data_IF_298258090070
#
_entry.id   IF_298258090070
#
_cell.length_a   1.000
_cell.length_b   1.000
_cell.length_c   1.000
_cell.angle_alpha   90.00
_cell.angle_beta   90.00
_cell.angle_gamma   90.00
#
_symmetry.space_group_name_H-M   'P 1'
#
loop_
_entity.id
_entity.type
_entity.pdbx_description
1 polymer ?
#
# COMPACT_ATOMS: atom_id res chain seq x y z
N UNK A 1 -4.93 16.40 8.63
CA UNK A 1 -5.79 15.02 8.23
C UNK A 1 -5.34 13.95 8.68
N UNK A 2 -5.30 12.68 8.23
CA UNK A 2 -5.01 11.67 8.41
C UNK A 2 -3.74 11.41 9.45
N UNK A 3 -2.77 12.02 10.23
CA UNK A 3 -2.04 12.49 11.39
C UNK A 3 -3.18 12.53 12.53
N UNK A 4 -4.47 13.02 12.74
CA UNK A 4 -5.39 13.49 13.54
C UNK A 4 -6.13 12.48 13.74
N UNK A 5 -6.50 11.59 12.54
CA UNK A 5 -7.12 10.63 13.03
C UNK A 5 -6.29 9.56 13.91
N UNK A 6 -5.21 9.57 13.43
CA UNK A 6 -3.59 8.26 14.55
C UNK A 6 -3.74 8.78 15.69
N UNK A 7 -3.79 10.29 16.16
CA UNK A 7 -3.81 10.86 17.50
C UNK A 7 -4.83 10.36 17.90
N UNK A 8 -6.27 10.32 17.50
CA UNK A 8 -7.36 10.27 18.12
C UNK A 8 -7.56 8.55 18.60
N UNK A 9 -7.30 7.68 17.32
CA UNK A 9 -7.53 6.32 17.18
C UNK A 9 -6.25 5.47 18.38
N UNK A 10 -5.09 6.23 18.38
CA UNK A 10 -4.09 5.97 19.22
C UNK A 10 -4.25 6.43 20.89
N UNK A 11 -4.98 7.50 20.91
CA UNK A 11 -5.14 7.78 22.24
C UNK A 11 -6.50 7.06 22.85
N UNK A 12 -7.28 6.52 21.68
CA UNK A 12 -8.84 5.72 22.34
C UNK A 12 -8.69 4.54 22.51
N UNK A 13 -7.28 3.89 21.85
CA UNK A 13 -7.10 2.30 22.09
C UNK A 13 -6.12 2.43 23.91
N UNK A 14 -5.37 3.52 23.54
CA UNK A 14 -4.82 3.62 25.11
C UNK A 14 -5.48 3.62 26.18
N UNK A 15 -6.53 4.49 26.20
CA UNK A 15 -7.42 4.47 27.13
C UNK A 15 -8.55 3.42 27.63
N UNK A 16 -8.50 2.62 26.12
CA UNK A 16 -9.11 1.30 26.75
C UNK A 16 -7.95 0.07 26.82
N UNK A 17 -7.15 0.51 27.18
CA UNK A 17 -6.10 -0.66 27.88
C UNK A 17 -5.67 -1.40 26.18
N UNK A 18 -6.03 -0.95 25.21
CA UNK A 18 -5.62 -2.04 23.96
C UNK A 18 -4.37 -1.63 23.09
N UNK A 19 -3.21 -1.63 24.09
CA UNK A 19 -2.07 -1.62 23.49
C UNK A 19 -1.31 -2.19 22.17
N UNK A 20 -2.05 -3.25 22.19
CA UNK A 20 -1.35 -3.98 21.02
C UNK A 20 -2.12 -3.24 19.70
N UNK A 21 -3.46 -2.57 19.90
CA UNK A 21 -4.37 -2.02 18.88
C UNK A 21 -3.43 -1.03 18.88
N UNK A 22 -3.03 0.08 19.39
CA UNK A 22 -2.74 1.09 19.68
C UNK A 22 -0.91 1.00 18.51
N UNK A 23 -0.36 0.44 19.11
CA UNK A 23 0.83 -0.03 18.45
C UNK A 23 0.92 -0.65 17.11
N UNK A 24 -0.06 -0.96 16.79
CA UNK A 24 -0.14 -1.60 15.12
C UNK A 24 -0.99 -0.47 14.56
N UNK A 25 -1.43 0.27 15.02
CA UNK A 25 -2.68 1.13 14.07
C UNK A 25 -1.96 2.28 13.94
N UNK A 26 -0.72 2.34 14.99
CA UNK A 26 0.27 3.59 14.44
C UNK A 26 1.75 3.32 13.38
N UNK A 27 2.16 1.68 13.97
CA UNK A 27 2.52 1.35 12.86
C UNK A 27 2.28 1.26 11.45
N UNK A 28 0.63 1.17 11.33
CA UNK A 28 0.41 1.19 9.56
C UNK A 28 0.24 2.72 9.28
N UNK A 29 0.09 3.78 9.92
CA UNK A 29 0.19 4.68 9.68
C UNK A 29 1.62 5.18 9.06
N UNK A 30 2.65 4.85 9.99
CA UNK A 30 4.07 4.92 9.69
C UNK A 30 5.05 4.35 8.43
N UNK A 31 4.48 3.60 8.30
CA UNK A 31 4.98 2.68 7.31
C UNK A 31 4.14 2.53 6.03
N UNK A 32 2.44 2.47 6.06
CA UNK A 32 1.36 2.81 5.03
C UNK A 32 1.05 3.77 4.83
N UNK A 33 1.24 4.85 5.70
CA UNK A 33 0.54 6.12 4.96
C UNK A 33 1.82 6.97 5.12
N UNK A 34 2.54 7.07 5.62
CA UNK A 34 3.74 8.18 6.21
C UNK A 34 4.83 7.91 4.75
N UNK A 35 5.87 6.71 5.25
CA UNK A 35 6.54 6.37 4.22
C UNK A 35 6.47 5.86 3.49
N UNK A 36 5.10 5.02 3.06
CA UNK A 36 4.86 4.17 1.64
C UNK A 36 4.27 5.32 0.92
N UNK A 37 3.41 6.74 1.24
CA UNK A 37 2.60 7.52 0.79
C UNK A 37 3.03 8.66 0.73
N UNK A 38 3.20 9.44 1.92
CA UNK A 38 3.49 10.77 1.79
C UNK A 38 4.56 11.17 1.78
N UNK A 39 5.76 10.50 1.99
CA UNK A 39 7.50 10.77 1.57
C UNK A 39 7.35 11.08 0.30
N UNK A 40 6.52 9.69 -0.66
CA UNK A 40 6.64 9.38 -2.08
C UNK A 40 5.88 10.30 -2.67
N UNK A 41 4.88 11.35 -2.09
CA UNK A 41 3.92 12.37 -2.80
C UNK A 41 5.32 13.78 -2.84
N UNK A 42 5.68 13.75 -1.54
CA UNK A 42 6.58 15.26 -1.35
C UNK A 42 7.93 15.01 -2.22
N UNK A 43 8.32 14.24 -2.55
CA UNK A 43 9.47 13.87 -3.41
C UNK A 43 9.82 14.92 -4.43
N UNK A 44 10.95 16.12 -4.60
CA UNK A 44 11.22 16.45 -5.63
C UNK A 44 10.56 17.61 -4.98
N UNK A 45 10.25 18.23 -3.86
CA UNK A 45 9.94 19.67 -3.16
C UNK A 45 10.91 20.27 -1.88
N UNK A 46 12.15 19.98 -2.87
CA UNK A 46 13.30 20.29 -1.87
C UNK A 46 12.96 21.72 -1.34
N UNK A 47 13.68 21.98 -0.14
CA UNK A 47 13.71 23.65 0.45
C UNK A 47 12.23 24.64 0.19
N UNK A 48 11.41 23.54 0.41
CA UNK A 48 9.64 24.35 0.60
C UNK A 48 9.66 24.66 1.94
N UNK A 49 9.59 25.42 2.65
CA UNK A 49 9.18 25.38 4.37
C UNK A 49 8.19 25.55 4.66
N UNK A 50 7.29 25.48 3.96
CA UNK A 50 5.38 24.89 4.67
C UNK A 50 5.42 23.61 4.79
N UNK A 51 6.22 22.44 3.44
CA UNK A 51 6.52 21.36 3.55
C UNK A 51 7.26 20.96 4.69
N UNK A 52 8.56 21.59 4.84
CA UNK A 52 9.40 21.45 6.40
C UNK A 52 8.78 21.26 7.19
N UNK A 53 8.12 22.89 7.35
CA UNK A 53 7.36 22.71 8.97
C UNK A 53 6.10 21.49 9.27
N UNK A 54 5.26 21.13 8.07
CA UNK A 54 4.67 20.18 8.17
C UNK A 54 4.78 18.86 8.54
N UNK A 55 6.12 18.33 8.04
CA UNK A 55 7.31 17.29 8.06
C UNK A 55 7.68 17.29 9.28
N UNK A 56 8.43 18.40 9.72
CA UNK A 56 8.67 18.58 11.24
C UNK A 56 7.42 18.26 12.32
N UNK A 57 6.13 18.81 12.09
CA UNK A 57 5.05 18.69 13.11
C UNK A 57 4.35 17.12 13.22
N UNK A 58 4.01 16.42 12.02
CA UNK A 58 4.16 15.29 11.62
C UNK A 58 5.27 13.94 12.39
N UNK A 59 6.55 14.55 11.94
CA UNK A 59 7.79 14.24 12.97
C UNK A 59 7.32 13.94 15.02
N UNK A 60 7.79 14.87 14.95
CA UNK A 60 7.07 15.39 16.60
C UNK A 60 6.54 14.37 16.99
N UNK A 61 5.02 15.07 16.38
CA UNK A 61 3.71 14.02 16.76
C UNK A 61 3.61 12.73 16.74
N UNK A 62 4.24 12.02 15.72
CA UNK A 62 4.53 10.56 15.63
C UNK A 62 5.82 10.23 16.61
N UNK A 63 6.30 10.60 16.79
CA UNK A 63 7.57 10.40 18.10
C UNK A 63 6.82 10.52 19.62
N UNK A 64 6.09 11.19 19.79
CA UNK A 64 5.05 11.45 20.77
C UNK A 64 4.01 10.28 21.12
N UNK A 65 3.66 9.78 20.00
CA UNK A 65 2.53 8.99 19.80
C UNK A 65 3.36 7.60 19.80
N UNK A 66 4.75 7.22 19.78
CA UNK A 66 5.27 5.94 19.56
C UNK A 66 5.89 5.73 20.78
N UNK A 67 6.58 6.37 21.44
CA UNK A 67 7.00 7.15 22.96
C UNK A 67 6.77 5.71 23.94
N UNK A 68 5.44 5.55 23.89
CA UNK A 68 5.26 4.69 25.02
C UNK A 68 5.63 3.12 24.87
N UNK A 69 5.29 2.98 23.32
CA UNK A 69 6.16 1.26 23.08
C UNK A 69 7.72 1.41 22.67
N UNK A 70 7.85 2.45 22.06
CA UNK A 70 9.65 2.89 21.57
C UNK A 70 10.54 3.60 22.69
N UNK A 71 10.43 3.62 23.71
CA UNK A 71 10.81 5.20 24.33
C UNK A 71 12.70 5.29 23.98
N UNK A 72 13.63 4.41 24.37
CA UNK A 72 14.59 5.01 23.59
C UNK A 72 15.15 5.23 22.16
N UNK A 73 14.67 4.83 21.31
CA UNK A 73 14.58 5.55 19.85
C UNK A 73 14.00 6.70 19.21
N UNK A 74 12.72 6.88 20.09
CA UNK A 74 12.18 8.10 20.33
C UNK A 74 13.01 9.14 20.94
N UNK A 75 13.03 9.41 21.80
CA UNK A 75 13.73 10.38 22.48
C UNK A 75 15.39 10.46 21.82
N UNK A 76 16.11 9.43 21.55
CA UNK A 76 17.42 10.05 20.51
C UNK A 76 16.79 10.49 19.55
N UNK A 77 15.69 10.31 18.84
CA UNK A 77 15.28 11.00 17.79
C UNK A 77 14.43 12.09 18.25
N UNK A 78 13.99 12.46 19.38
CA UNK A 78 13.42 13.56 19.59
C UNK A 78 14.60 14.80 20.31
N UNK A 79 15.63 14.15 20.59
CA UNK A 79 16.82 15.32 21.00
C UNK A 79 17.83 15.72 19.53
N UNK A 80 17.73 14.99 18.51
CA UNK A 80 18.06 15.17 17.18
C UNK A 80 17.22 16.43 16.94
N UNK A 81 15.63 16.69 16.71
CA UNK A 81 14.68 17.09 16.25
C UNK A 81 14.70 18.52 16.67
N UNK A 82 14.72 19.51 15.46
CA UNK A 82 14.70 20.78 15.79
C UNK A 82 13.95 21.63 16.84
N UNK A 83 14.49 22.57 17.77
CA UNK A 83 12.94 23.14 18.40
C UNK A 83 12.25 21.88 19.34
N UNK A 84 12.64 21.20 19.81
CA UNK A 84 12.20 20.01 21.17
C UNK A 84 12.99 21.10 22.25
N UNK A 85 12.56 20.71 23.51
CA UNK A 85 13.66 20.68 25.09
C UNK A 85 12.94 19.73 25.81
N UNK A 86 13.63 19.63 26.49
CA UNK A 86 13.62 18.53 27.47
C UNK A 86 13.29 17.10 27.01
N UNK A 87 12.84 16.03 27.83
CA UNK A 87 12.63 14.56 27.85
C UNK A 87 11.09 14.98 26.96
N UNK A 88 11.39 13.18 26.14
CA UNK A 88 10.32 13.12 25.54
C UNK A 88 9.12 12.39 26.35
N UNK A 89 9.47 11.90 26.96
CA UNK A 89 8.55 11.40 28.35
C UNK A 89 7.94 12.52 29.22
N UNK A 90 8.84 13.42 29.40
CA UNK A 90 7.86 14.77 30.35
C UNK A 90 7.06 15.69 29.55
N UNK A 91 6.90 15.41 27.80
CA UNK A 91 5.92 15.87 26.80
C UNK A 91 4.55 15.89 27.42
N UNK A 92 3.81 16.61 26.67
CA UNK A 92 2.31 16.41 26.72
C UNK A 92 1.90 15.36 25.70
N UNK A 93 0.95 14.52 26.25
CA UNK A 93 0.53 14.08 24.76
C UNK A 93 -0.49 14.77 23.93
N UNK A 94 -0.11 14.47 22.60
CA UNK A 94 -0.55 15.12 21.67
C UNK A 94 -2.58 15.53 21.42
N UNK A 95 -2.95 16.14 21.17
CA UNK A 95 -4.55 16.19 21.04
C UNK A 95 -4.69 16.32 19.90
N UNK A 96 -6.32 15.78 19.34
CA UNK A 96 -6.85 16.16 17.90
C UNK A 96 -6.94 17.25 17.77
N UNK A 97 -6.52 18.02 16.43
CA UNK A 97 -6.94 19.60 16.09
C UNK A 97 -8.21 18.77 14.96
N UNK A 98 -9.40 19.03 15.39
CA UNK A 98 -10.18 19.19 14.57
C UNK A 98 -10.51 20.05 13.11
N UNK A 99 -9.64 21.47 13.31
CA UNK A 99 -9.57 22.05 12.52
C UNK A 99 -8.73 21.49 11.26
N UNK A 100 -7.69 20.85 11.71
CA UNK A 100 -7.09 19.72 10.27
C UNK A 100 -7.18 18.76 10.09
N UNK A 101 -8.56 18.30 10.35
CA UNK A 101 -9.20 17.27 9.80
C UNK A 101 -9.92 17.44 8.27
N UNK A 102 -9.64 17.33 7.21
CA UNK A 102 -10.03 17.68 5.80
C UNK A 102 -10.44 16.26 5.13
N UNK A 103 -11.75 16.05 4.84
CA UNK A 103 -12.17 15.08 4.56
C UNK A 103 -12.09 14.79 2.87
N UNK A 104 -12.41 16.26 2.35
CA UNK A 104 -11.97 16.25 1.07
C UNK A 104 -10.74 16.15 0.54
N UNK A 105 -9.65 16.35 1.17
CA UNK A 105 -8.18 16.46 0.96
C UNK A 105 -7.98 14.63 1.01
N UNK A 106 -8.17 13.85 2.08
CA UNK A 106 -8.33 12.54 2.10
C UNK A 106 -8.67 11.81 0.73
N UNK A 107 -10.21 12.34 0.31
CA UNK A 107 -10.47 11.18 -0.70
C UNK A 107 -10.01 12.30 -1.54
N UNK A 108 -9.58 13.38 -1.87
CA UNK A 108 -8.85 13.14 -3.27
C UNK A 108 -7.44 12.99 -3.56
N UNK A 109 -6.73 12.65 -2.30
CA UNK A 109 -5.84 11.63 -1.84
C UNK A 109 -5.87 10.10 -2.16
N UNK A 110 -7.11 9.77 -1.77
CA UNK A 110 -7.34 8.24 -1.63
C UNK A 110 -7.51 8.05 -3.48
N UNK A 111 -8.06 8.70 -3.84
CA UNK A 111 -8.49 8.57 -5.41
C UNK A 111 -6.94 8.18 -5.91
N UNK A 112 -6.09 9.40 -5.88
CA UNK A 112 -4.40 8.82 -6.36
C UNK A 112 -3.64 7.18 -5.90
N UNK A 113 -3.67 7.64 -4.54
CA UNK A 113 -3.40 6.20 -4.01
C UNK A 113 -3.85 4.83 -4.62
N UNK A 114 -5.14 5.27 -4.97
CA UNK A 114 -5.73 4.05 -5.81
C UNK A 114 -5.59 3.79 -6.60
N UNK A 115 -5.57 4.83 -7.80
CA UNK A 115 -4.95 5.05 -9.87
C UNK A 115 -3.37 4.50 -9.41
N UNK A 116 -2.52 4.76 -8.36
CA UNK A 116 -1.31 4.45 -8.72
C UNK A 116 -1.26 2.79 -8.34
N UNK A 117 -2.12 2.46 -6.97
CA UNK A 117 -1.86 0.97 -6.43
C UNK A 117 -2.38 0.19 -7.80
N UNK A 118 -3.57 0.41 -8.35
CA UNK A 118 -3.81 -0.08 -9.72
C UNK A 118 -2.88 -0.40 -10.85
N UNK A 119 -2.39 1.01 -10.89
CA UNK A 119 -1.42 1.12 -12.67
C UNK A 119 -0.04 0.08 -11.48
N UNK A 120 0.17 0.18 -10.59
CA UNK A 120 1.48 -0.53 -9.93
C UNK A 120 1.64 -2.21 -10.49
N UNK A 121 0.29 -2.86 -9.43
CA UNK A 121 -0.56 -3.93 -9.77
C UNK A 121 -0.70 -4.68 -11.00
N UNK A 122 -1.29 -3.70 -12.35
CA UNK A 122 -1.06 -4.17 -13.54
C UNK A 122 0.20 -4.00 -14.41
N UNK A 123 1.23 -3.47 -13.89
CA UNK A 123 2.46 -3.48 -14.19
C UNK A 123 3.44 -4.56 -13.66
N UNK A 124 3.03 -4.92 -12.55
CA UNK A 124 3.96 -6.52 -12.14
C UNK A 124 3.10 -7.52 -12.81
N UNK A 125 1.84 -7.39 -12.88
CA UNK A 125 1.12 -8.54 -13.64
C UNK A 125 1.27 -8.84 -15.18
N UNK A 126 1.76 -7.43 -15.97
CA UNK A 126 2.18 -7.84 -16.90
C UNK A 126 3.76 -7.39 -17.26
N UNK A 127 4.69 -7.91 -16.28
CA UNK A 127 5.99 -8.48 -16.36
C UNK A 127 6.67 -6.95 -17.08
N UNK A 128 6.37 -6.07 -16.35
CA UNK A 128 6.96 -4.81 -16.75
C UNK A 128 8.27 -4.35 -16.05
N UNK A 129 9.38 -4.43 -15.99
CA UNK A 129 10.33 -3.84 -15.09
C UNK A 129 10.22 -2.88 -14.05
N UNK A 130 10.36 -2.95 -13.03
CA UNK A 130 10.28 -1.37 -12.28
C UNK A 130 10.56 -0.22 -12.24
N UNK A 131 11.54 0.14 -12.77
CA UNK A 131 12.09 1.18 -13.46
C UNK A 131 12.01 1.75 -14.46
N UNK A 132 10.83 0.89 -15.51
CA UNK A 132 10.85 1.43 -16.97
C UNK A 132 10.01 2.26 -17.00
N UNK A 133 9.87 3.43 -17.74
CA UNK A 133 9.06 4.51 -17.79
C UNK A 133 8.21 3.90 -19.39
N UNK A 134 6.39 4.07 -19.16
CA UNK A 134 5.90 3.70 -20.36
C UNK A 134 5.14 4.90 -20.79
N UNK A 135 5.08 4.88 -22.22
CA UNK A 135 3.76 5.84 -22.55
C UNK A 135 2.27 5.71 -21.93
N UNK A 136 1.69 6.62 -21.69
CA UNK A 136 0.40 6.34 -21.02
C UNK A 136 -0.81 7.76 -21.49
N UNK A 137 -1.89 7.49 -21.34
CA UNK A 137 -2.72 8.75 -21.58
C UNK A 137 -3.80 8.31 -20.39
N UNK A 138 -4.00 9.39 -19.55
CA UNK A 138 -5.16 9.53 -18.42
C UNK A 138 -6.21 10.38 -18.95
N UNK A 139 -7.51 9.35 -18.74
CA UNK A 139 -8.67 9.65 -19.35
C UNK A 139 -9.59 9.11 -17.88
N UNK A 140 -9.41 9.85 -16.66
CA UNK A 140 -9.91 10.06 -15.94
C UNK A 140 -10.44 10.85 -15.01
N UNK A 141 -11.81 11.95 -14.98
CA UNK A 141 -12.79 13.08 -14.72
C UNK A 141 -12.22 12.81 -12.47
N UNK A 142 -11.92 13.82 -12.64
CA UNK A 142 -11.40 14.00 -10.82
C UNK A 142 -9.80 13.80 -10.72
N UNK A 143 -9.21 13.39 -11.44
CA UNK A 143 -7.69 13.20 -11.54
C UNK A 143 -6.83 14.50 -12.07
N UNK A 144 -7.94 14.91 -12.74
CA UNK A 144 -7.01 16.07 -13.47
C UNK A 144 -6.16 16.88 -12.85
N UNK A 145 -6.30 17.25 -12.04
CA UNK A 145 -5.33 18.04 -10.91
C UNK A 145 -4.21 17.65 -10.30
N UNK A 146 -4.21 16.08 -10.22
CA UNK A 146 -3.23 15.49 -9.38
C UNK A 146 -2.75 14.45 -10.88
N UNK A 147 -2.83 14.80 -11.94
CA UNK A 147 -2.81 13.66 -13.35
C UNK A 147 -0.84 13.54 -13.08
N UNK A 148 0.07 14.75 -13.16
CA UNK A 148 1.14 14.73 -12.85
C UNK A 148 1.81 14.13 -11.80
N UNK A 149 1.21 13.82 -10.56
CA UNK A 149 1.35 13.19 -9.44
C UNK A 149 1.13 11.50 -9.68
N UNK A 150 0.23 11.28 -10.61
CA UNK A 150 -0.41 9.55 -11.14
C UNK A 150 0.55 9.39 -11.65
N UNK A 151 1.06 10.12 -12.65
CA UNK A 151 1.72 9.30 -13.69
C UNK A 151 3.35 9.29 -13.43
N UNK A 152 3.83 10.06 -12.53
CA UNK A 152 5.27 9.90 -11.55
C UNK A 152 5.36 8.67 -10.82
N UNK A 153 3.99 8.93 -10.12
CA UNK A 153 4.36 7.63 -9.41
C UNK A 153 4.25 6.69 -9.95
N UNK A 154 3.24 6.18 -10.78
CA UNK A 154 2.98 5.13 -11.77
C UNK A 154 4.27 4.93 -12.93
N UNK A 155 5.30 5.55 -12.80
CA UNK A 155 5.89 5.57 -14.16
C UNK A 155 5.65 5.61 -15.36
N UNK A 156 4.96 6.45 -15.59
CA UNK A 156 3.85 6.79 -16.91
C UNK A 156 4.37 8.18 -17.49
N UNK A 157 4.49 8.02 -18.68
CA UNK A 157 5.09 9.58 -19.50
C UNK A 157 3.88 9.88 -20.66
N UNK A 158 3.29 11.06 -20.56
CA UNK A 158 2.01 11.26 -21.16
C UNK A 158 3.16 11.96 -23.11
N UNK A 159 3.91 12.06 -22.80
CA UNK A 159 4.48 13.01 -24.03
C UNK A 159 5.41 11.31 -24.78
N UNK A 160 5.48 10.16 -24.07
CA UNK A 160 5.69 8.76 -24.77
C UNK A 160 4.62 8.68 -25.24
N UNK A 161 3.25 8.83 -24.97
CA UNK A 161 1.87 8.02 -25.39
C UNK A 161 2.33 7.82 -27.07
N UNK A 162 2.74 6.82 -27.66
CA UNK A 162 2.99 7.38 -29.29
C UNK A 162 2.54 5.53 -29.13
N UNK A 163 2.03 4.78 -30.80
CA UNK A 163 1.40 3.64 -30.99
C UNK A 163 0.21 3.13 -30.67
N UNK A 164 0.34 1.98 -30.80
CA UNK A 164 -1.01 1.41 -30.30
C UNK A 164 -1.26 0.90 -29.04
N UNK A 165 -2.54 1.20 -28.89
CA UNK A 165 -2.75 0.53 -26.98
C UNK A 165 -2.52 -0.41 -26.47
N UNK A 166 -1.32 -0.77 -25.70
CA UNK A 166 -1.38 -2.39 -25.70
C UNK A 166 -2.13 -2.77 -24.65
N UNK A 167 -2.63 -1.48 -23.20
CA UNK A 167 -3.74 -2.23 -22.40
C UNK A 167 -4.23 -0.88 -21.84
N UNK A 168 -5.35 -1.00 -20.78
CA UNK A 168 -6.25 0.01 -20.52
C UNK A 168 -6.30 -0.40 -19.26
N UNK A 169 -6.30 0.07 -18.63
CA UNK A 169 -6.12 0.37 -16.89
C UNK A 169 -7.70 0.96 -16.18
N UNK A 170 -8.33 0.37 -15.50
CA UNK A 170 -9.38 0.88 -14.92
C UNK A 170 -8.87 1.51 -13.54
N UNK A 171 -9.15 2.83 -12.84
CA UNK A 171 -8.92 3.39 -12.02
C UNK A 171 -10.09 5.05 -11.85
N UNK A 172 -9.90 5.10 -10.43
CA UNK A 172 -11.01 6.05 -9.98
C UNK A 172 -11.54 7.17 -11.06
N UNK A 173 -12.31 7.07 -11.40
CA UNK A 173 -12.84 8.04 -12.39
C UNK A 173 -12.96 7.77 -13.67
N UNK A 174 -12.19 6.98 -14.20
CA UNK A 174 -11.95 6.77 -15.44
C UNK A 174 -10.65 5.22 -15.90
N UNK A 175 -10.31 5.56 -16.90
CA UNK A 175 -9.04 4.78 -17.53
C UNK A 175 -8.07 5.21 -17.90
N UNK A 176 -6.90 4.32 -17.20
CA UNK A 176 -5.24 5.08 -18.54
C UNK A 176 -4.99 4.08 -19.73
N UNK A 177 -4.98 4.59 -21.02
CA UNK A 177 -4.65 3.73 -22.16
C UNK A 177 -2.92 3.65 -21.86
N UNK A 178 -2.24 2.34 -22.18
CA UNK A 178 -0.90 2.51 -21.81
C UNK A 178 -0.44 1.65 -23.69
N UNK A 179 1.13 2.53 -23.83
CA UNK A 179 1.82 1.98 -25.07
C UNK A 179 2.97 1.23 -24.25
N UNK A 180 3.20 0.45 -24.45
CA UNK A 180 3.99 -0.32 -23.32
C UNK A 180 5.38 -0.53 -24.58
N UNK A 181 5.23 -0.82 -25.48
CA UNK A 181 5.87 -1.38 -26.78
C UNK A 181 6.82 -2.57 -26.39
N UNK A 182 7.65 -2.74 -26.38
CA UNK A 182 8.89 -3.69 -26.13
C UNK A 182 8.69 -4.05 -24.78
N UNK A 183 8.55 -3.39 -23.98
CA UNK A 183 8.38 -3.49 -22.51
C UNK A 183 7.48 -4.20 -21.81
N UNK A 184 6.66 -4.73 -22.41
CA UNK A 184 6.24 -6.02 -21.88
C UNK A 184 6.77 -7.28 -22.90
N UNK A 185 7.58 -8.23 -21.58
CA UNK A 185 7.94 -9.56 -22.36
C UNK A 185 6.71 -10.56 -22.32
N UNK A 186 6.68 -10.61 -23.48
CA UNK A 186 5.28 -11.65 -23.53
C UNK A 186 5.90 -13.02 -23.51
N UNK A 187 7.18 -13.32 -23.96
CA UNK A 187 7.87 -14.55 -23.38
C UNK A 187 7.65 -14.81 -21.92
N UNK A 188 8.57 -14.18 -21.26
CA UNK A 188 8.75 -13.77 -19.38
C UNK A 188 7.27 -13.62 -18.83
N UNK A 189 6.10 -13.09 -19.45
CA UNK A 189 5.26 -13.63 -19.08
C UNK A 189 4.88 -14.77 -19.46
N UNK A 190 4.89 -15.58 -20.38
CA UNK A 190 4.18 -16.60 -20.29
C UNK A 190 4.87 -17.99 -19.69
N UNK A 191 6.84 -17.49 -19.82
CA UNK A 191 6.81 -18.13 -18.67
C UNK A 191 6.53 -18.16 -17.13
N UNK A 192 6.46 -17.10 -16.77
CA UNK A 192 5.96 -16.81 -15.25
C UNK A 192 4.59 -18.06 -15.29
N UNK A 193 3.79 -17.44 -16.40
CA UNK A 193 2.39 -18.19 -16.14
C UNK A 193 2.18 -19.35 -16.02
N UNK A 194 3.73 -20.02 -16.98
CA UNK A 194 3.60 -21.67 -17.21
C UNK A 194 4.20 -22.33 -15.66
N UNK A 195 5.09 -21.33 -15.17
CA UNK A 195 5.51 -21.67 -13.83
C UNK A 195 4.48 -22.12 -12.66
N UNK A 196 3.49 -20.79 -12.61
CA UNK A 196 2.34 -20.39 -11.80
C UNK A 196 1.27 -21.44 -11.88
N UNK A 197 0.93 -21.65 -12.94
CA UNK A 197 0.36 -23.00 -13.53
C UNK A 197 0.92 -23.97 -12.89
N UNK A 198 1.85 -24.82 -13.28
CA UNK A 198 2.94 -25.61 -12.91
C UNK A 198 2.82 -25.87 -11.34
N UNK A 199 3.29 -25.05 -10.29
CA UNK A 199 2.99 -24.79 -8.78
C UNK A 199 1.45 -24.91 -7.89
N UNK A 200 0.74 -24.35 -8.99
CA UNK A 200 -0.75 -24.53 -8.68
C UNK A 200 -1.18 -26.09 -8.71
N UNK A 201 -0.83 -26.86 -10.27
CA UNK A 201 -1.21 -27.79 -10.50
C UNK A 201 -0.59 -28.89 -9.27
N UNK A 202 0.55 -28.87 -9.34
CA UNK A 202 1.77 -29.63 -7.65
C UNK A 202 0.90 -29.35 -6.12
N UNK A 203 0.18 -27.84 -6.20
CA UNK A 203 -0.56 -28.15 -4.69
C UNK A 203 -2.33 -28.56 -4.90
N UNK A 204 -2.41 -28.66 -6.08
CA UNK A 204 -3.81 -29.52 -5.97
C UNK A 204 -3.60 -30.23 -6.21
N UNK A 205 -2.25 -31.11 -6.87
CA UNK A 205 -2.34 -32.58 -6.71
C UNK A 205 -2.03 -33.19 -5.07
N UNK A 206 -1.14 -32.03 -4.62
CA UNK A 206 -1.13 -32.50 -3.71
C UNK A 206 -2.49 -32.26 -2.26
N UNK A 207 -2.79 -31.29 -2.46
CA UNK A 207 -4.60 -31.54 -1.51
C UNK A 207 -5.61 -32.50 -2.07
N UNK A 208 -5.24 -32.93 -3.50
CA UNK A 208 -6.76 -34.09 -4.04
C UNK A 208 -5.95 -35.37 -3.60
N UNK A 209 -4.26 -35.68 -3.04
CA UNK A 209 -3.63 -36.90 -2.43
C UNK A 209 -4.01 -36.78 -0.99
N UNK A 210 -4.08 -35.82 -0.51
CA UNK A 210 -4.54 -35.78 0.96
C UNK A 210 -5.95 -35.76 1.09
N UNK A 211 -7.00 -36.35 0.50
CA UNK A 211 -7.91 -35.72 0.06
C UNK A 211 -8.76 -37.36 0.13
N UNK A 212 -7.40 -37.73 -0.98
CA UNK A 212 -8.45 -39.21 -1.43
C UNK A 212 -6.96 -40.02 -0.54
N UNK A 213 -6.89 -39.71 0.49
CA UNK A 213 -6.25 -40.81 1.94
C UNK A 213 -7.47 -40.96 3.01
N UNK A 214 -8.39 -42.07 2.66
CA UNK A 214 -9.21 -42.46 3.73
C UNK A 214 -8.55 -42.00 5.13
N UNK A 215 -7.44 -42.56 5.56
CA UNK A 215 -7.20 -42.38 6.88
C UNK A 215 -7.09 -40.93 6.98
N UNK A 216 -7.16 -39.93 6.64
CA UNK A 216 -7.18 -38.71 6.63
C UNK A 216 -8.29 -37.97 6.43
N UNK A 217 -9.68 -38.25 5.81
CA UNK A 217 -10.67 -38.08 5.77
C UNK A 217 -11.78 -38.45 7.09
N UNK A 218 -11.29 -40.00 7.45
CA UNK A 218 -12.09 -40.90 8.38
C UNK A 218 -11.62 -40.08 9.63
N UNK A 219 -10.10 -39.77 10.02
CA UNK A 219 -9.73 -39.64 11.35
C UNK A 219 -9.78 -38.12 11.57
N UNK A 220 -9.19 -37.49 11.10
CA UNK A 220 -8.37 -36.14 10.68
C UNK A 220 -9.97 -35.39 11.69
N UNK A 221 -9.47 -34.25 12.05
CA UNK A 221 -10.71 -32.97 12.57
C UNK A 221 -11.61 -32.55 11.70
N UNK A 222 -12.95 -32.73 11.69
CA UNK A 222 -13.53 -32.39 10.43
C UNK A 222 -13.61 -31.09 9.87
N UNK A 223 -13.26 -29.89 10.90
CA UNK A 223 -12.43 -28.67 10.11
C UNK A 223 -11.05 -28.64 9.29
N UNK A 224 -10.35 -29.87 9.64
CA UNK A 224 -9.39 -29.39 9.22
C UNK A 224 -9.58 -30.35 7.33
N UNK A 225 -10.10 -30.76 7.47
CA UNK A 225 -10.72 -32.03 6.21
C UNK A 225 -11.50 -30.64 5.35
N UNK A 226 -12.44 -29.94 6.07
CA UNK A 226 -13.09 -28.96 5.49
C UNK A 226 -11.90 -27.95 4.84
N UNK A 227 -11.33 -27.27 5.53
CA UNK A 227 -10.35 -26.39 5.26
C UNK A 227 -9.55 -26.67 4.10
N UNK A 228 -9.09 -28.38 4.32
CA UNK A 228 -8.51 -28.44 2.41
C UNK A 228 -9.63 -28.23 1.55
N UNK A 229 -10.53 -29.06 1.69
CA UNK A 229 -11.31 -29.07 0.72
C UNK A 229 -11.80 -27.50 -0.18
N UNK A 230 -11.45 -26.35 1.12
CA UNK A 230 -12.06 -25.33 0.65
C UNK A 230 -10.48 -24.44 -0.17
N UNK A 231 -9.59 -24.81 0.44
CA UNK A 231 -8.78 -25.03 -0.14
C UNK A 231 -7.82 -25.63 -1.69
N UNK A 232 -8.58 -26.21 -2.31
CA UNK A 232 -8.70 -26.99 -3.03
C UNK A 232 -9.05 -26.51 -4.33
N UNK A 233 -10.54 -26.08 -3.70
CA UNK A 233 -11.39 -24.84 -4.52
C UNK A 233 -10.79 -23.77 -4.93
N UNK A 234 -10.21 -22.80 -4.08
CA UNK A 234 -9.98 -21.84 -4.67
C UNK A 234 -8.41 -21.96 -5.44
N UNK A 235 -7.55 -22.91 -5.01
CA UNK A 235 -6.67 -23.63 -6.35
C UNK A 235 -6.74 -23.95 -7.30
N UNK A 236 -8.53 -24.49 -7.72
CA UNK A 236 -9.03 -25.14 -8.67
C UNK A 236 -9.43 -23.24 -9.51
N UNK A 237 -9.94 -22.75 -9.34
CA UNK A 237 -10.62 -21.16 -9.06
C UNK A 237 -9.10 -20.33 -9.64
N UNK A 238 -8.05 -20.46 -8.69
CA UNK A 238 -6.99 -20.28 -9.40
C UNK A 238 -6.24 -20.29 -10.71
N UNK A 239 -6.23 -21.44 -10.44
CA UNK A 239 -5.57 -22.10 -11.64
C UNK A 239 -6.87 -21.95 -13.05
N UNK A 240 -8.28 -22.18 -13.02
CA UNK A 240 -8.52 -21.41 -14.13
C UNK A 240 -8.96 -20.38 -14.41
N UNK A 241 -8.35 -18.86 -14.06
CA UNK A 241 -8.36 -17.66 -13.75
C UNK A 241 -7.00 -17.32 -14.65
N UNK A 242 -5.81 -18.29 -14.38
CA UNK A 242 -4.65 -18.01 -15.18
C UNK A 242 -4.55 -18.97 -16.52
#
# INVERSE_FOLDING_TARGET
SRLQRVVGETAGHIEAFEFSRAAFGLYDFVYGELCDWYLELVKGRDFDANLSATLLGVLRTTLALAHPFIPFVTEELWDSTPGTEGLLAGSAWPAVDEGRIDPEAEERIGAVIAAVTELRSWRSSAGVAPGRFLGARLEAPGLEADREMVMRLARLDEGAFEGEVTATVAVPGGTVEITAGDAIDLEARERELTERRARVEDEIARAEGKLANEGFTSKAPPELVAAEREKLERLRDELAAL
#
